data_IF_288766691968
#
_entry.id   IF_288766691968
#
_cell.length_a   1.000
_cell.length_b   1.000
_cell.length_c   1.000
_cell.angle_alpha   90.00
_cell.angle_beta   90.00
_cell.angle_gamma   90.00
#
_symmetry.space_group_name_H-M   'P 1'
#
loop_
_entity.id
_entity.type
_entity.pdbx_description
1 polymer ?
#
# COMPACT_ATOMS: atom_id res chain seq x y z
N UNK A 1 15.11 -4.86 13.89
CA UNK A 1 14.70 -4.99 12.64
C UNK A 1 14.18 -4.77 11.60
N UNK A 2 14.19 -3.93 10.47
CA UNK A 2 13.36 -3.46 9.66
C UNK A 2 12.30 -3.91 9.17
N UNK A 3 11.34 -4.21 9.01
CA UNK A 3 10.57 -4.58 8.39
C UNK A 3 10.06 -3.87 6.93
N UNK A 4 10.09 -5.14 6.02
CA UNK A 4 10.08 -4.66 4.49
C UNK A 4 8.96 -5.56 3.71
N UNK A 5 8.38 -4.71 2.83
CA UNK A 5 7.26 -5.28 1.55
C UNK A 5 8.24 -5.31 0.55
N UNK A 6 8.32 -6.73 -0.25
CA UNK A 6 8.84 -6.63 -1.65
C UNK A 6 7.49 -7.12 -2.40
N UNK A 7 7.42 -6.73 -3.62
CA UNK A 7 6.84 -7.06 -4.60
C UNK A 7 7.22 -7.15 -5.52
N UNK A 8 7.33 -9.09 -5.87
CA UNK A 8 8.30 -9.69 -7.02
C UNK A 8 7.54 -9.72 -7.80
N UNK A 9 7.97 -8.44 -9.08
CA UNK A 9 7.63 -8.68 -10.29
C UNK A 9 7.16 -9.69 -11.72
N UNK A 10 8.57 -10.83 -11.08
CA UNK A 10 8.35 -11.75 -12.10
C UNK A 10 7.38 -13.14 -11.60
N UNK A 11 6.93 -12.86 -10.25
CA UNK A 11 5.26 -13.70 -10.16
C UNK A 11 4.24 -12.66 -9.96
N UNK A 12 4.37 -11.73 -10.26
CA UNK A 12 3.09 -10.80 -10.25
C UNK A 12 2.40 -11.08 -11.59
N UNK A 13 1.15 -11.44 -11.76
CA UNK A 13 0.18 -11.63 -13.00
C UNK A 13 -0.86 -10.85 -13.33
N UNK A 14 -0.92 -9.46 -12.42
CA UNK A 14 -1.70 -8.43 -12.21
C UNK A 14 -3.15 -8.68 -12.03
N UNK A 15 -3.68 -9.30 -11.13
CA UNK A 15 -4.95 -10.02 -10.29
C UNK A 15 -5.36 -9.00 -9.84
N UNK A 16 -5.01 -8.13 -9.39
CA UNK A 16 -4.87 -7.11 -7.94
C UNK A 16 -6.27 -7.19 -7.09
N UNK A 17 -5.77 -8.97 -6.38
CA UNK A 17 -6.18 -9.54 -4.99
C UNK A 17 -5.31 -8.66 -3.99
N UNK A 18 -4.69 -8.56 -4.23
CA UNK A 18 -3.74 -7.49 -3.08
C UNK A 18 -4.33 -6.23 -2.98
N UNK A 19 -5.01 -5.50 -3.67
CA UNK A 19 -5.68 -4.38 -4.02
C UNK A 19 -7.01 -4.57 -2.94
N UNK A 20 -7.88 -5.74 -3.51
CA UNK A 20 -8.98 -6.30 -2.66
C UNK A 20 -8.51 -6.03 -1.11
N UNK A 21 -7.58 -7.09 -0.87
CA UNK A 21 -7.16 -7.53 0.50
C UNK A 21 -6.52 -6.31 1.57
N UNK A 22 -5.81 -5.54 1.07
CA UNK A 22 -5.81 -4.09 1.38
C UNK A 22 -7.01 -3.31 1.72
N UNK A 23 -7.56 -2.96 1.11
CA UNK A 23 -8.95 -2.17 1.40
C UNK A 23 -10.24 -3.11 2.71
N UNK A 24 -10.23 -4.04 2.04
CA UNK A 24 -10.69 -5.45 3.44
C UNK A 24 -10.61 -5.09 4.51
N UNK A 25 -9.18 -5.47 4.73
CA UNK A 25 -8.14 -5.62 6.24
C UNK A 25 -8.28 -4.12 6.74
N UNK A 26 -8.60 -3.24 6.18
CA UNK A 26 -9.06 -1.88 6.96
C UNK A 26 -10.29 -1.08 6.84
N UNK A 27 -11.06 -1.72 6.69
CA UNK A 27 -12.63 -1.56 6.55
C UNK A 27 -12.65 -2.19 8.42
N UNK A 28 -13.94 -1.99 8.97
CA UNK A 28 -14.39 -2.33 10.27
C UNK A 28 -15.13 -3.83 10.62
N UNK A 29 -15.83 -3.92 9.64
CA UNK A 29 -16.41 -5.74 9.16
C UNK A 29 -15.03 -6.95 8.32
N UNK A 30 -14.00 -5.94 7.91
CA UNK A 30 -13.61 -6.99 6.72
C UNK A 30 -14.38 -8.14 5.79
N UNK A 31 -15.15 -7.53 5.02
CA UNK A 31 -16.34 -7.99 4.39
C UNK A 31 -16.40 -7.39 3.01
N UNK A 32 -15.69 -8.58 2.32
CA UNK A 32 -15.47 -8.43 0.64
C UNK A 32 -16.84 -7.91 -0.24
N UNK A 33 -17.95 -8.48 0.76
CA UNK A 33 -19.22 -7.71 0.27
C UNK A 33 -19.77 -6.45 0.50
N UNK A 34 -19.14 -5.83 1.56
CA UNK A 34 -19.27 -4.89 1.78
C UNK A 34 -18.48 -3.76 0.90
N UNK A 35 -17.65 -3.93 -0.07
CA UNK A 35 -17.17 -2.88 -0.82
C UNK A 35 -17.93 -2.26 -1.77
N UNK A 36 -17.82 -1.29 -2.16
CA UNK A 36 -18.24 -0.02 -3.01
C UNK A 36 -17.50 0.45 -3.97
N UNK A 37 -17.55 0.95 -5.05
CA UNK A 37 -16.28 1.72 -5.41
C UNK A 37 -16.06 2.96 -4.88
N UNK A 38 -17.00 3.47 -4.41
CA UNK A 38 -15.93 4.94 -3.47
C UNK A 38 -15.63 4.65 -2.61
N UNK A 39 -16.15 3.14 -1.48
CA UNK A 39 -14.62 2.88 -0.57
C UNK A 39 -13.86 1.98 -0.88
N UNK A 40 -13.35 1.58 -2.22
CA UNK A 40 -12.48 1.17 -2.94
C UNK A 40 -11.09 1.43 -3.14
N UNK A 41 -10.83 1.80 -1.72
CA UNK A 41 -9.38 2.89 -1.44
C UNK A 41 -8.04 2.41 -1.30
N UNK A 42 -7.45 0.95 -1.99
CA UNK A 42 -6.60 0.44 -1.34
C UNK A 42 -5.14 1.45 -1.19
N UNK A 43 -4.29 1.07 -0.67
CA UNK A 43 -3.00 1.73 -0.35
C UNK A 43 -1.76 0.85 -0.81
N UNK A 44 -2.14 -0.16 -1.79
CA UNK A 44 -1.42 -1.00 -2.91
C UNK A 44 -2.02 -1.11 -4.23
N UNK A 45 -1.03 -0.51 -5.17
CA UNK A 45 -2.03 -0.34 -6.13
C UNK A 45 -1.14 -1.10 -7.50
N UNK A 46 -1.71 -2.12 -8.26
CA UNK A 46 -0.79 -2.54 -9.29
C UNK A 46 -0.99 -2.06 -10.63
N UNK A 47 0.13 -1.91 -11.08
CA UNK A 47 0.86 -1.35 -12.36
C UNK A 47 0.64 -2.59 -13.59
N UNK A 48 -0.09 -2.63 -14.18
CA UNK A 48 0.38 -3.46 -15.08
C UNK A 48 0.02 -3.15 -16.47
N UNK A 49 1.82 -3.35 -17.00
CA UNK A 49 1.37 -2.77 -18.33
C UNK A 49 1.74 -4.26 -19.48
N UNK A 50 2.41 -4.40 -20.63
CA UNK A 50 2.17 -5.20 -21.37
C UNK A 50 3.09 -6.58 -21.47
N UNK A 51 3.96 -6.40 -20.62
CA UNK A 51 5.27 -7.28 -20.47
C UNK A 51 5.02 -7.34 -18.88
N UNK A 52 5.43 -6.55 -17.87
CA UNK A 52 5.30 -6.67 -16.70
C UNK A 52 3.61 -6.01 -15.93
N UNK A 53 3.60 -7.13 -14.68
CA UNK A 53 3.36 -6.53 -13.83
C UNK A 53 3.69 -6.49 -12.17
N UNK A 54 3.32 -5.37 -11.35
CA UNK A 54 3.97 -5.45 -10.38
C UNK A 54 3.19 -4.52 -9.18
N UNK A 55 2.84 -4.89 -8.00
CA UNK A 55 2.54 -4.10 -7.28
C UNK A 55 3.36 -2.81 -6.65
N UNK A 56 2.56 -1.10 -6.33
CA UNK A 56 3.29 -0.29 -5.95
C UNK A 56 2.70 -0.35 -4.54
N UNK A 57 3.50 0.22 -3.62
CA UNK A 57 2.91 0.78 -2.09
C UNK A 57 4.07 1.74 -1.41
N UNK A 58 3.64 2.24 -0.31
CA UNK A 58 4.77 3.06 0.41
C UNK A 58 5.55 1.59 0.75
N UNK A 59 6.71 2.48 0.31
CA UNK A 59 7.77 1.35 0.91
C UNK A 59 8.38 1.57 2.30
N UNK A 60 7.95 2.54 3.38
CA UNK A 60 7.93 2.02 4.67
C UNK A 60 9.44 2.61 5.04
N UNK A 61 9.87 3.81 4.11
CA UNK A 61 11.51 4.12 4.30
C UNK A 61 11.82 4.66 5.11
N UNK A 62 13.32 4.08 5.46
CA UNK A 62 13.97 4.19 6.94
C UNK A 62 14.08 6.19 6.77
N UNK A 63 14.87 6.57 6.26
CA UNK A 63 14.89 8.26 5.30
C UNK A 63 13.79 8.05 4.78
N UNK A 64 12.48 8.42 5.88
CA UNK A 64 11.42 8.83 4.51
C UNK A 64 11.71 10.58 3.82
N UNK A 65 11.78 10.54 3.08
CA UNK A 65 11.65 12.24 2.36
C UNK A 65 10.04 12.75 2.20
N UNK A 66 8.85 11.82 1.98
CA UNK A 66 7.80 12.69 2.73
C UNK A 66 7.57 12.79 3.86
N UNK A 67 8.17 12.16 5.33
CA UNK A 67 8.00 12.94 6.39
C UNK A 67 9.11 14.38 6.60
N UNK A 68 10.46 14.06 5.77
CA UNK A 68 10.99 15.17 6.06
C UNK A 68 10.77 16.43 5.75
N UNK A 69 9.99 16.31 4.67
CA UNK A 69 9.04 17.87 3.37
C UNK A 69 8.23 18.36 4.28
N UNK A 70 7.49 17.22 4.99
CA UNK A 70 6.06 17.74 5.54
C UNK A 70 6.35 19.05 6.85
N UNK A 71 5.86 19.70 6.43
CA UNK A 71 5.99 20.87 7.06
C UNK A 71 5.09 21.10 8.45
N UNK A 72 3.75 21.08 8.30
CA UNK A 72 2.72 20.44 9.13
C UNK A 72 3.34 19.44 10.40
N UNK A 73 3.88 18.56 10.20
CA UNK A 73 4.55 17.34 10.92
C UNK A 73 3.26 15.83 10.80
N UNK A 74 2.60 16.12 9.88
CA UNK A 74 1.28 15.27 9.43
C UNK A 74 2.03 13.98 9.29
N UNK A 75 2.94 13.66 8.56
CA UNK A 75 3.61 12.59 8.44
C UNK A 75 4.62 12.37 9.18
N UNK A 76 4.77 11.10 9.62
CA UNK A 76 5.88 11.02 11.09
C UNK A 76 6.37 9.46 10.98
N UNK A 77 7.18 9.38 11.65
CA UNK A 77 7.96 7.23 11.98
C UNK A 77 7.64 7.53 13.17
N UNK A 78 6.83 6.64 13.64
CA UNK A 78 6.54 6.19 14.77
C UNK A 78 6.36 4.03 14.93
N UNK A 79 6.64 3.95 16.09
CA UNK A 79 7.06 2.21 15.96
C UNK A 79 7.70 1.45 14.70
N UNK A 80 8.72 2.35 13.98
CA UNK A 80 9.38 1.71 12.94
C UNK A 80 8.87 1.79 11.63
N UNK A 81 7.14 2.29 11.77
CA UNK A 81 6.67 2.87 10.31
C UNK A 81 6.39 4.24 9.87
N UNK A 82 6.24 4.56 8.62
CA UNK A 82 5.85 6.13 8.75
C UNK A 82 4.09 5.84 8.50
N UNK A 83 3.68 6.51 9.30
CA UNK A 83 2.29 7.22 9.32
C UNK A 83 2.24 8.96 8.51
N UNK A 84 0.75 8.89 8.28
CA UNK A 84 0.28 9.65 7.43
C UNK A 84 -0.85 10.28 8.23
#
# INVERSE_FOLDING_TARGET
>A
MNRFIIADASKCIGCRTCEVACVVSHQENQDCASLTPETFLPRIHVIKGVNVSTATLCRQCEDAPCANVCPNGAISRDKGFVHV
#
